data_IF_781219116101
#
_entry.id   IF_781219116101
#
_cell.length_a   1.000
_cell.length_b   1.000
_cell.length_c   1.000
_cell.angle_alpha   90.00
_cell.angle_beta   90.00
_cell.angle_gamma   90.00
#
_symmetry.space_group_name_H-M   'P 1'
#
loop_
_entity.id
_entity.type
_entity.pdbx_description
1 polymer ?
#
# COMPACT_ATOMS: atom_id res chain seq x y z
N UNK A 1 -7.74 -10.34 6.84
CA UNK A 1 -7.80 -11.57 7.72
C UNK A 1 -6.67 -12.42 8.17
N UNK A 2 -7.26 -12.94 9.12
CA UNK A 2 -6.30 -13.79 9.93
C UNK A 2 -6.97 -15.14 10.42
N UNK A 3 -5.99 -16.54 10.02
CA UNK A 3 -6.92 -17.29 10.42
C UNK A 3 -6.63 -17.87 11.82
N UNK A 4 -7.87 -17.93 12.69
CA UNK A 4 -7.42 -18.86 14.39
C UNK A 4 -8.50 -19.86 14.68
N UNK A 5 -7.70 -20.29 15.48
CA UNK A 5 -8.48 -21.66 15.70
C UNK A 5 -8.90 -21.94 16.93
N UNK A 6 -10.34 -21.63 17.45
CA UNK A 6 -10.86 -21.78 19.11
C UNK A 6 -10.66 -22.90 19.66
N UNK A 7 -10.84 -23.07 20.66
CA UNK A 7 -10.22 -24.26 21.75
C UNK A 7 -11.73 -25.25 21.43
N UNK A 8 -12.62 -24.95 20.71
CA UNK A 8 -13.79 -26.21 19.89
C UNK A 8 -13.04 -26.76 18.64
N UNK A 9 -11.78 -26.29 18.38
CA UNK A 9 -11.44 -26.79 16.49
C UNK A 9 -12.25 -26.12 15.97
N UNK A 10 -12.98 -24.84 16.06
CA UNK A 10 -13.40 -24.59 14.81
C UNK A 10 -12.40 -23.30 14.46
N UNK A 11 -12.92 -23.49 13.04
CA UNK A 11 -11.76 -22.34 12.49
C UNK A 11 -12.55 -20.96 12.01
N UNK A 12 -11.92 -20.00 12.80
CA UNK A 12 -12.45 -18.39 13.05
C UNK A 12 -11.37 -17.49 11.94
N UNK A 13 -12.05 -16.51 11.78
CA UNK A 13 -11.48 -15.32 10.63
C UNK A 13 -11.15 -14.11 11.61
N UNK A 14 -10.20 -13.75 11.77
CA UNK A 14 -10.81 -11.92 12.65
C UNK A 14 -9.96 -11.27 11.98
N UNK A 15 -10.63 -9.90 12.01
CA UNK A 15 -9.95 -8.72 11.17
C UNK A 15 -8.30 -8.57 12.51
N UNK A 16 -7.15 -8.80 11.67
CA UNK A 16 -5.81 -7.96 12.54
C UNK A 16 -6.10 -6.71 12.83
N UNK A 17 -6.76 -5.90 12.37
CA UNK A 17 -6.89 -4.35 12.60
C UNK A 17 -7.14 -4.45 13.94
N UNK A 18 -8.19 -5.00 14.23
CA UNK A 18 -9.03 -4.88 15.34
C UNK A 18 -8.80 -5.66 17.00
N UNK A 19 -7.81 -5.95 16.97
CA UNK A 19 -6.95 -7.32 17.77
C UNK A 19 -6.30 -5.59 18.78
N UNK A 20 -6.78 -5.54 20.17
CA UNK A 20 -6.19 -4.74 21.19
C UNK A 20 -4.72 -6.08 21.69
N UNK A 21 -4.97 -7.09 22.01
CA UNK A 21 -4.01 -7.49 22.58
C UNK A 21 -3.65 -8.99 22.63
N UNK A 22 -2.98 -9.54 22.70
CA UNK A 22 -2.65 -11.04 22.42
C UNK A 22 -1.91 -11.36 23.45
N UNK A 23 -1.63 -12.61 24.54
CA UNK A 23 -1.95 -13.01 25.66
C UNK A 23 -1.98 -14.31 25.71
N UNK A 24 -0.61 -15.02 26.03
CA UNK A 24 -0.37 -15.78 25.91
C UNK A 24 0.24 -16.76 27.36
N UNK A 25 -1.29 -17.54 28.23
CA UNK A 25 -1.45 -17.57 29.12
C UNK A 25 -2.91 -19.00 29.66
N UNK A 26 -2.10 -20.21 30.30
CA UNK A 26 -1.70 -20.71 28.75
C UNK A 26 -1.81 -21.41 27.77
N UNK A 27 -3.23 -20.79 27.18
CA UNK A 27 -3.99 -20.56 25.98
C UNK A 27 -3.50 -19.17 25.62
N UNK A 28 -3.86 -19.16 24.35
CA UNK A 28 -3.55 -17.79 24.21
C UNK A 28 -4.96 -16.89 23.73
N UNK A 29 -4.92 -16.01 24.48
CA UNK A 29 -6.24 -14.98 24.53
C UNK A 29 -6.33 -13.66 23.63
N UNK A 30 -6.95 -13.73 22.70
CA UNK A 30 -7.55 -12.44 22.05
C UNK A 30 -8.21 -11.65 21.98
N UNK A 31 -8.42 -10.48 23.01
CA UNK A 31 -8.99 -10.12 22.56
C UNK A 31 -9.03 -8.89 21.37
N UNK A 32 -10.59 -8.39 21.35
CA UNK A 32 -10.81 -7.06 20.48
C UNK A 32 -11.22 -5.91 21.11
N UNK A 33 -11.21 -4.61 20.10
CA UNK A 33 -11.77 -3.35 20.51
C UNK A 33 -13.11 -3.36 21.05
N UNK A 34 -13.91 -4.37 20.43
CA UNK A 34 -15.14 -4.34 20.49
C UNK A 34 -15.63 -4.72 22.38
N UNK A 35 -14.24 -5.57 23.15
CA UNK A 35 -14.48 -5.81 24.72
C UNK A 35 -14.25 -7.83 24.26
N UNK A 36 -14.98 -7.96 23.10
CA UNK A 36 -14.78 -9.05 23.12
C UNK A 36 -13.73 -10.26 23.16
N UNK A 37 -13.68 -11.17 23.71
CA UNK A 37 -12.51 -12.14 23.90
C UNK A 37 -12.61 -13.30 23.55
N UNK A 38 -11.57 -13.83 22.80
CA UNK A 38 -11.21 -15.39 22.22
C UNK A 38 -10.30 -16.41 22.40
N UNK A 39 -10.37 -17.34 23.53
CA UNK A 39 -9.54 -18.09 23.15
C UNK A 39 -9.37 -19.08 22.46
N UNK A 40 -7.81 -19.64 21.58
CA UNK A 40 -7.64 -20.00 20.73
C UNK A 40 -6.19 -20.81 21.25
N UNK A 41 -6.33 -21.76 20.47
CA UNK A 41 -5.00 -23.11 20.37
C UNK A 41 -3.97 -22.45 19.66
N UNK A 42 -4.10 -21.39 18.86
CA UNK A 42 -3.00 -20.87 18.30
C UNK A 42 -1.78 -20.19 18.89
N UNK A 43 -0.63 -20.40 19.20
CA UNK A 43 0.12 -19.50 19.71
C UNK A 43 0.50 -18.21 19.47
N UNK A 44 0.45 -17.48 20.07
CA UNK A 44 0.71 -16.01 19.97
C UNK A 44 1.69 -15.72 18.84
N UNK A 45 2.73 -16.28 18.93
CA UNK A 45 4.04 -15.99 17.74
C UNK A 45 3.82 -16.37 16.15
N UNK A 46 2.37 -17.66 16.48
CA UNK A 46 1.92 -17.79 15.00
C UNK A 46 0.31 -16.57 14.14
N UNK A 47 0.14 -16.40 14.88
CA UNK A 47 -1.10 -15.48 14.93
C UNK A 47 -0.08 -14.05 14.07
N UNK A 48 0.99 -13.76 15.17
CA UNK A 48 1.76 -12.54 14.93
C UNK A 48 2.43 -12.54 13.48
N UNK A 49 2.72 -14.11 13.11
CA UNK A 49 3.29 -14.29 12.08
C UNK A 49 2.57 -13.93 10.47
N UNK A 50 1.21 -14.40 10.99
CA UNK A 50 0.12 -14.17 9.87
C UNK A 50 -0.18 -13.08 9.94
N UNK A 51 -0.50 -11.73 10.95
CA UNK A 51 -0.68 -10.29 11.03
C UNK A 51 0.71 -9.77 10.33
N UNK A 52 1.69 -10.18 9.87
CA UNK A 52 2.57 -9.78 9.60
C UNK A 52 2.41 -10.02 7.37
N UNK A 53 2.40 -11.24 7.53
CA UNK A 53 2.42 -12.01 6.14
C UNK A 53 0.73 -11.24 5.79
N UNK A 54 -0.01 -11.31 6.42
CA UNK A 54 -1.20 -9.81 6.07
C UNK A 54 -0.94 -8.89 5.64
N UNK A 55 -0.33 -8.15 6.49
CA UNK A 55 0.18 -6.50 6.10
C UNK A 55 1.02 -6.77 4.88
N UNK A 56 2.21 -7.60 5.08
CA UNK A 56 2.75 -8.04 4.04
C UNK A 56 2.52 -7.57 2.41
N UNK A 57 1.41 -8.64 2.44
CA UNK A 57 0.84 -9.09 1.38
C UNK A 57 -0.17 -7.82 0.64
N UNK A 58 -0.71 -6.89 1.54
CA UNK A 58 -1.55 -5.87 0.90
C UNK A 58 -0.66 -4.94 0.85
N UNK A 59 0.16 -4.46 1.11
CA UNK A 59 1.71 -3.41 0.69
C UNK A 59 2.35 -4.17 -0.71
N UNK A 60 2.28 -5.21 -0.64
CA UNK A 60 3.23 -5.56 -1.45
C UNK A 60 2.12 -5.62 -2.78
N UNK A 61 1.15 -5.43 -3.30
CA UNK A 61 -0.31 -5.45 -4.03
C UNK A 61 -0.53 -4.04 -4.24
N UNK A 62 -0.41 -3.20 -3.73
CA UNK A 62 -0.90 -2.09 -3.49
C UNK A 62 0.47 -1.50 -4.25
N UNK A 63 2.23 -1.53 -3.96
CA UNK A 63 2.91 -1.13 -4.56
C UNK A 63 3.31 -1.56 -5.84
N UNK A 64 2.68 -2.34 -6.43
CA UNK A 64 2.68 -3.06 -7.89
C UNK A 64 1.81 -2.29 -8.73
N UNK A 65 1.42 -0.90 -7.90
CA UNK A 65 1.02 -0.33 -9.47
C UNK A 65 1.91 0.24 -10.25
N UNK A 66 2.22 -0.38 -11.56
CA UNK A 66 3.11 -0.18 -12.58
C UNK A 66 3.19 1.40 -12.60
N UNK A 67 4.18 2.28 -11.88
CA UNK A 67 4.70 3.42 -12.30
C UNK A 67 4.49 3.89 -13.22
N UNK A 68 3.52 4.59 -13.46
CA UNK A 68 2.64 5.37 -14.93
C UNK A 68 3.77 5.24 -15.75
N UNK A 69 3.96 4.61 -17.05
CA UNK A 69 4.95 4.54 -18.06
C UNK A 69 4.87 5.88 -18.55
N UNK A 70 3.52 6.58 -18.22
CA UNK A 70 3.84 8.19 -18.85
C UNK A 70 5.04 9.27 -17.95
N UNK A 71 4.93 8.78 -17.34
CA UNK A 71 6.01 9.94 -16.38
C UNK A 71 7.76 9.22 -17.01
N UNK A 72 7.88 8.33 -17.38
CA UNK A 72 9.05 7.80 -18.27
C UNK A 72 9.01 8.79 -19.91
N UNK A 73 8.21 9.10 -20.32
CA UNK A 73 8.61 9.34 -21.57
C UNK A 73 8.84 11.39 -22.36
N UNK A 74 9.38 12.07 -20.67
CA UNK A 74 9.44 13.22 -21.21
C UNK A 74 11.22 13.43 -21.12
N UNK A 75 11.50 12.94 -21.78
CA UNK A 75 13.35 13.54 -21.20
C UNK A 75 14.27 13.58 -22.64
N UNK A 76 14.00 12.50 -23.43
CA UNK A 76 14.77 12.66 -24.43
C UNK A 76 14.95 13.13 -26.07
N UNK A 77 13.70 14.24 -26.29
CA UNK A 77 13.97 14.75 -27.97
C UNK A 77 13.40 15.76 -27.89
N UNK A 78 13.27 16.80 -26.64
CA UNK A 78 12.91 18.30 -26.35
C UNK A 78 13.92 19.45 -26.44
N UNK A 79 14.86 18.67 -26.61
CA UNK A 79 15.72 20.09 -26.80
C UNK A 79 16.73 19.46 -27.53
N UNK A 80 16.71 19.58 -29.02
CA UNK A 80 18.25 19.50 -29.79
C UNK A 80 18.18 20.74 -30.35
N UNK A 81 19.54 21.82 -29.21
CA UNK A 81 19.56 22.60 -30.04
C UNK A 81 20.53 23.03 -30.97
N UNK A 82 19.54 23.10 -32.43
CA UNK A 82 20.47 23.10 -33.98
C UNK A 82 21.09 24.78 -33.70
N UNK A 83 22.49 24.36 -33.62
CA UNK A 83 23.36 25.47 -33.51
C UNK A 83 23.75 26.28 -34.91
N UNK A 84 22.92 26.45 -35.96
CA UNK A 84 22.76 27.61 -36.91
C UNK A 84 24.07 29.17 -36.43
N UNK A 85 24.87 29.14 -36.93
CA UNK A 85 25.06 30.57 -36.44
C UNK A 85 24.16 31.75 -36.96
N UNK A 86 23.61 31.87 -37.84
CA UNK A 86 22.39 33.05 -38.35
C UNK A 86 21.41 33.19 -38.02
N UNK A 87 20.76 32.72 -37.35
CA UNK A 87 19.64 33.04 -37.26
C UNK A 87 19.36 33.70 -35.96
N UNK A 88 18.69 35.28 -36.07
CA UNK A 88 18.92 36.22 -35.25
C UNK A 88 16.89 36.07 -34.93
N UNK A 89 16.24 34.63 -34.45
CA UNK A 89 15.07 35.25 -34.24
C UNK A 89 14.62 34.35 -33.08
N UNK A 90 14.08 35.37 -31.88
CA UNK A 90 14.27 34.97 -30.81
C UNK A 90 12.59 33.78 -31.15
N UNK A 91 12.49 32.78 -30.02
CA UNK A 91 11.17 32.16 -30.16
C UNK A 91 10.09 32.76 -29.78
N UNK A 92 8.71 33.14 -30.02
CA UNK A 92 7.88 33.85 -29.03
C UNK A 92 7.54 32.75 -27.93
N UNK A 93 7.32 33.11 -27.19
CA UNK A 93 7.45 32.01 -25.99
C UNK A 93 5.72 32.02 -25.57
N UNK A 94 5.04 31.35 -26.56
CA UNK A 94 3.75 30.55 -26.37
C UNK A 94 3.54 30.41 -25.13
N UNK A 95 3.18 30.22 -24.00
CA UNK A 95 3.23 29.97 -22.25
C UNK A 95 2.22 28.89 -23.03
N UNK A 96 2.80 27.37 -23.02
CA UNK A 96 1.88 26.58 -22.86
C UNK A 96 1.47 26.27 -21.02
N UNK A 97 0.81 26.64 -20.38
CA UNK A 97 0.29 26.37 -19.42
C UNK A 97 -0.44 24.93 -19.62
N UNK A 98 -0.61 24.03 -18.63
CA UNK A 98 -1.44 23.27 -19.22
C UNK A 98 -2.82 23.83 -18.75
N UNK A 99 -3.74 23.23 -19.31
CA UNK A 99 -4.94 23.55 -19.39
C UNK A 99 -5.14 22.05 -18.10
N UNK A 100 -4.89 22.56 -17.16
CA UNK A 100 -5.76 21.83 -16.10
C UNK A 100 -6.10 22.86 -14.43
N UNK A 101 -6.81 23.49 -14.71
CA UNK A 101 -7.62 24.37 -13.44
C UNK A 101 -8.99 24.83 -13.93
N UNK A 102 -9.57 23.62 -14.63
CA UNK A 102 -10.85 23.47 -14.74
C UNK A 102 -11.85 22.53 -14.85
N UNK A 103 -11.81 22.32 -13.61
CA UNK A 103 -12.84 21.44 -13.05
C UNK A 103 -13.68 21.78 -11.76
N UNK A 104 -14.86 21.96 -12.00
CA UNK A 104 -15.82 22.35 -10.70
C UNK A 104 -15.48 22.16 -9.15
#
# INVERSE_FOLDING_TARGET
>A
MVSVTRLDKQLMYINPDHIICIEETPDTVITLFNGNRYIVIDRAQTIISRIVAFRAKISRRAASRSAKKYLGRTRSNQFHWDKNPDDKVLPYTHNLTPFHSRDY
#
